data_IF_188270257942
#
_entry.id   IF_188270257942
#
_cell.length_a   1.000
_cell.length_b   1.000
_cell.length_c   1.000
_cell.angle_alpha   90.00
_cell.angle_beta   90.00
_cell.angle_gamma   90.00
#
_symmetry.space_group_name_H-M   'P 1'
#
loop_
_entity.id
_entity.type
_entity.pdbx_description
1 polymer ?
#
# COMPACT_ATOMS: atom_id res chain seq x y z
N UNK A 1 46.77 15.84 2.34
CA UNK A 1 46.04 14.46 3.00
C UNK A 1 45.41 15.31 4.63
N UNK A 2 44.62 15.91 4.60
CA UNK A 2 43.79 16.24 5.68
C UNK A 2 42.23 15.87 5.97
N UNK A 3 42.09 15.17 6.21
CA UNK A 3 41.10 14.14 6.53
C UNK A 3 39.74 14.81 7.18
N UNK A 4 38.77 14.76 5.94
CA UNK A 4 37.18 14.52 6.70
C UNK A 4 36.93 14.63 8.14
N UNK A 5 36.70 16.33 8.75
CA UNK A 5 36.11 16.68 9.90
C UNK A 5 34.74 17.41 9.73
N UNK A 6 34.12 16.84 8.78
CA UNK A 6 32.57 16.62 9.18
C UNK A 6 31.67 15.73 9.09
N UNK A 7 32.19 14.81 9.44
CA UNK A 7 31.28 13.37 10.02
C UNK A 7 30.82 13.36 11.00
N UNK A 8 30.00 14.16 12.33
CA UNK A 8 29.53 14.15 13.56
C UNK A 8 28.61 15.30 13.55
N UNK A 9 27.56 15.43 12.63
CA UNK A 9 26.14 15.42 12.90
C UNK A 9 25.21 14.19 12.45
N UNK A 10 25.98 13.17 12.32
CA UNK A 10 25.10 11.69 12.24
C UNK A 10 24.73 10.69 13.60
N UNK A 11 24.43 11.48 14.36
CA UNK A 11 24.34 11.08 16.01
C UNK A 11 23.27 11.56 16.51
N UNK A 12 21.96 11.68 16.03
CA UNK A 12 21.07 12.59 16.37
C UNK A 12 19.38 11.96 15.84
N UNK A 13 18.97 11.78 15.21
CA UNK A 13 17.67 10.89 14.60
C UNK A 13 17.18 9.76 15.57
N UNK A 14 17.37 9.88 16.44
CA UNK A 14 16.60 9.29 17.68
C UNK A 14 15.22 8.15 16.43
N UNK A 15 15.36 7.37 15.58
CA UNK A 15 14.57 6.72 15.45
C UNK A 15 13.67 6.47 17.13
N UNK A 16 12.34 6.90 16.79
CA UNK A 16 11.99 7.06 18.38
C UNK A 16 10.42 5.93 18.06
N UNK A 17 10.94 4.31 18.15
CA UNK A 17 9.69 3.11 18.15
C UNK A 17 8.44 3.55 18.27
N UNK A 18 8.23 4.60 18.94
CA UNK A 18 6.72 4.63 19.48
C UNK A 18 5.51 4.87 18.87
N UNK A 19 5.84 4.95 17.67
CA UNK A 19 4.54 4.62 16.62
C UNK A 19 4.76 3.54 16.26
N UNK A 20 4.50 2.50 16.85
CA UNK A 20 4.06 1.01 16.47
C UNK A 20 2.94 1.21 15.41
N UNK A 21 2.79 1.53 14.21
CA UNK A 21 2.20 1.56 12.94
C UNK A 21 1.60 0.58 12.80
N UNK A 22 0.37 0.28 13.29
CA UNK A 22 -0.51 -0.65 13.28
C UNK A 22 -0.71 -1.50 11.77
N UNK A 23 0.03 -1.51 11.37
CA UNK A 23 0.17 -2.13 9.61
C UNK A 23 -0.44 -3.50 9.91
N UNK A 24 -1.60 -3.53 9.16
CA UNK A 24 -2.67 -4.90 9.20
C UNK A 24 -2.11 -5.69 7.77
N UNK A 25 -1.69 -6.74 7.44
CA UNK A 25 -1.85 -7.66 6.34
C UNK A 25 -3.44 -8.42 6.15
N UNK A 26 -4.10 -7.97 5.12
CA UNK A 26 -5.45 -8.79 4.78
C UNK A 26 -5.37 -10.05 3.24
N UNK A 27 -6.17 -11.00 3.74
CA UNK A 27 -6.11 -11.49 2.42
C UNK A 27 -7.90 -11.98 2.51
N UNK A 28 -8.26 -11.75 1.46
CA UNK A 28 -9.71 -11.28 0.70
C UNK A 28 -9.89 -11.26 -0.75
N UNK A 29 -11.19 -11.33 -1.35
CA UNK A 29 -11.58 -10.99 -2.55
C UNK A 29 -11.62 -10.08 -3.11
N UNK A 30 -11.56 -9.41 -4.11
CA UNK A 30 -12.23 -8.24 -4.63
C UNK A 30 -13.43 -8.33 -5.08
N UNK A 31 -14.71 -7.22 -4.46
CA UNK A 31 -15.69 -7.47 -4.86
C UNK A 31 -16.44 -6.17 -5.58
N UNK A 32 -15.46 -4.68 -5.57
CA UNK A 32 -15.28 -3.82 -6.62
C UNK A 32 -13.78 -3.38 -6.64
N UNK A 33 -13.70 -3.09 -8.42
CA UNK A 33 -12.52 -1.86 -8.54
C UNK A 33 -13.04 -1.23 -9.28
N UNK A 34 -12.60 0.50 -9.51
CA UNK A 34 -12.84 0.85 -10.53
C UNK A 34 -11.69 2.06 -10.53
N UNK A 35 -11.00 2.27 -11.65
CA UNK A 35 -9.82 3.41 -11.96
C UNK A 35 -10.35 5.12 -11.99
N UNK A 36 -9.70 6.02 -11.40
CA UNK A 36 -9.56 7.50 -11.68
C UNK A 36 -8.45 7.73 -11.62
N UNK A 37 -8.61 8.55 -13.14
CA UNK A 37 -7.29 9.14 -13.67
C UNK A 37 -6.78 10.91 -12.78
N UNK A 38 -6.08 11.39 -12.57
CA UNK A 38 -5.97 12.57 -11.80
C UNK A 38 -4.43 12.51 -11.91
N UNK A 39 -4.71 13.94 -12.84
CA UNK A 39 -3.39 14.51 -12.93
C UNK A 39 -1.93 13.47 -13.74
N UNK A 40 -2.67 12.70 -14.67
CA UNK A 40 -1.58 11.82 -15.08
C UNK A 40 -1.70 10.43 -14.21
N UNK A 41 -1.62 10.73 -13.47
CA UNK A 41 -1.59 8.85 -12.45
C UNK A 41 -3.37 8.41 -12.11
N UNK A 42 -2.95 6.85 -12.05
CA UNK A 42 -3.93 5.99 -12.00
C UNK A 42 -4.29 5.31 -11.00
N UNK A 43 -5.02 5.63 -10.35
CA UNK A 43 -5.34 5.70 -9.03
C UNK A 43 -6.46 4.72 -8.98
N UNK A 44 -6.53 3.07 -8.37
CA UNK A 44 -7.44 2.36 -8.52
C UNK A 44 -7.96 2.06 -6.92
N UNK A 45 -9.45 2.09 -6.86
CA UNK A 45 -10.45 1.95 -5.73
C UNK A 45 -11.21 1.04 -5.74
N UNK A 46 -10.99 -0.05 -4.58
CA UNK A 46 -11.63 -1.35 -4.77
C UNK A 46 -12.21 -1.72 -3.17
N UNK A 47 -12.99 -2.42 -2.80
CA UNK A 47 -13.30 -3.11 -2.09
C UNK A 47 -13.40 -4.46 -1.58
N UNK A 48 -12.79 -5.42 -0.71
CA UNK A 48 -13.18 -6.65 -0.29
C UNK A 48 -14.20 -6.98 -0.12
N UNK A 49 -14.15 -8.69 0.33
CA UNK A 49 -15.84 -9.21 0.90
C UNK A 49 -15.59 -8.99 2.74
N UNK A 50 -14.06 -8.93 3.45
CA UNK A 50 -13.83 -9.29 4.57
C UNK A 50 -13.96 -8.04 5.36
N UNK A 51 -13.67 -7.01 4.72
CA UNK A 51 -13.71 -5.19 5.53
C UNK A 51 -14.14 -4.44 4.46
N UNK A 52 -15.21 -3.90 5.52
CA UNK A 52 -15.84 -3.12 4.97
C UNK A 52 -15.64 -1.06 5.06
N UNK A 53 -14.53 -0.90 4.30
CA UNK A 53 -13.44 0.19 3.73
C UNK A 53 -13.34 0.08 2.21
N UNK A 54 -13.33 1.25 1.82
CA UNK A 54 -12.81 1.79 0.37
C UNK A 54 -11.44 1.56 0.03
N UNK A 55 -10.38 0.69 -0.12
CA UNK A 55 -9.22 0.82 -0.52
C UNK A 55 -9.17 1.97 -1.46
N UNK A 56 -7.36 2.30 -1.70
CA UNK A 56 -6.53 2.86 -2.70
C UNK A 56 -5.58 2.63 -2.76
N UNK A 57 -4.86 2.30 -4.32
CA UNK A 57 -3.50 1.91 -4.67
C UNK A 57 -3.40 2.79 -5.82
N UNK A 58 -1.99 2.82 -6.50
CA UNK A 58 -1.79 3.26 -7.69
C UNK A 58 -1.05 2.36 -8.51
N UNK A 59 -0.79 2.28 -9.87
CA UNK A 59 0.16 1.44 -10.46
C UNK A 59 1.25 1.43 -11.01
N UNK A 60 1.89 2.57 -9.39
CA UNK A 60 3.36 2.48 -9.44
C UNK A 60 3.32 1.79 -8.05
N UNK A 61 2.73 1.37 -7.18
CA UNK A 61 2.74 0.80 -5.95
C UNK A 61 2.66 -1.00 -6.69
N UNK A 62 1.49 -1.32 -7.93
CA UNK A 62 1.77 -2.57 -8.18
C UNK A 62 0.66 -2.93 -9.57
N UNK A 63 1.68 -3.34 -10.45
CA UNK A 63 1.21 -2.89 -11.70
C UNK A 63 0.31 -4.13 -11.91
N UNK A 64 -0.38 -4.88 -10.74
CA UNK A 64 -1.46 -5.98 -11.02
C UNK A 64 -2.63 -5.58 -10.70
N UNK A 65 -2.94 -4.17 -9.85
CA UNK A 65 -3.66 -3.25 -10.00
C UNK A 65 -4.50 -2.95 -11.12
N UNK A 66 -3.98 -2.77 -12.29
CA UNK A 66 -4.92 -2.49 -13.89
C UNK A 66 -5.49 -3.51 -14.58
N UNK A 67 -5.24 -5.16 -13.96
CA UNK A 67 -4.99 -5.98 -14.55
C UNK A 67 -6.35 -7.05 -13.41
N UNK A 68 -6.52 -6.35 -12.41
CA UNK A 68 -7.29 -7.57 -11.43
C UNK A 68 -8.79 -7.13 -11.58
N UNK A 69 -9.57 -8.13 -11.12
CA UNK A 69 -11.27 -7.96 -11.61
C UNK A 69 -11.79 -8.61 -10.28
N UNK A 70 -12.76 -8.42 -10.24
CA UNK A 70 -13.65 -8.91 -9.27
C UNK A 70 -13.69 -9.86 -9.38
N UNK A 71 -13.65 -11.01 -7.85
CA UNK A 71 -13.53 -12.07 -7.79
C UNK A 71 -12.45 -13.00 -7.67
N UNK A 72 -11.26 -12.11 -8.10
CA UNK A 72 -9.99 -12.44 -7.77
C UNK A 72 -9.24 -12.40 -6.42
N UNK A 73 -8.86 -13.22 -5.61
CA UNK A 73 -8.38 -13.20 -4.30
C UNK A 73 -6.93 -12.52 -4.15
N UNK A 74 -6.80 -11.62 -3.18
CA UNK A 74 -5.65 -10.79 -2.79
C UNK A 74 -5.49 -10.32 -1.38
N UNK A 75 -3.65 -10.48 -1.75
CA UNK A 75 -3.26 -9.83 -0.05
C UNK A 75 -2.82 -8.07 -0.01
N UNK A 76 -3.15 -7.70 0.73
CA UNK A 76 -3.42 -6.09 1.05
C UNK A 76 -2.37 -5.72 2.17
N UNK A 77 -1.39 -4.78 2.57
CA UNK A 77 -0.96 -4.46 3.68
C UNK A 77 -1.53 -2.79 3.43
N UNK A 78 -1.76 -2.52 4.57
CA UNK A 78 -2.47 -0.97 5.08
C UNK A 78 -2.04 -0.55 6.74
N UNK A 79 -1.85 0.30 6.78
CA UNK A 79 -2.10 1.01 8.69
C UNK A 79 -3.61 1.11 8.72
N UNK A 80 -3.80 0.60 9.63
CA UNK A 80 -5.02 0.97 10.37
C UNK A 80 -5.74 2.24 10.62
N UNK A 81 -6.00 2.76 10.13
CA UNK A 81 -6.34 4.39 10.63
C UNK A 81 -8.43 4.59 10.45
N UNK A 82 -8.88 5.36 10.87
CA UNK A 82 -9.81 5.90 11.24
C UNK A 82 -10.17 6.33 9.83
N UNK A 83 -9.84 6.77 8.36
CA UNK A 83 -10.29 6.91 7.16
C UNK A 83 -11.44 6.54 6.71
N UNK A 84 -11.90 7.20 5.66
CA UNK A 84 -13.18 6.16 4.71
C UNK A 84 -12.64 5.59 4.02
N UNK A 85 -11.63 6.06 3.71
CA UNK A 85 -10.72 5.82 2.18
C UNK A 85 -9.67 5.04 2.67
N UNK A 86 -8.61 4.27 2.59
CA UNK A 86 -7.62 3.92 3.29
C UNK A 86 -6.60 3.73 1.86
N UNK A 87 -5.34 3.83 2.08
CA UNK A 87 -4.15 3.78 1.00
C UNK A 87 -3.78 2.51 1.56
N UNK A 88 -3.26 1.70 0.32
CA UNK A 88 -2.87 0.53 0.66
C UNK A 88 -1.33 0.49 0.32
N UNK A 89 -0.21 0.09 1.36
CA UNK A 89 1.43 0.06 1.17
C UNK A 89 1.60 -0.93 0.44
N UNK A 90 0.83 -2.35 -0.01
CA UNK A 90 1.30 -3.25 -0.63
C UNK A 90 0.08 -3.92 -0.91
N UNK A 91 0.13 -4.27 -2.68
CA UNK A 91 -0.90 -5.05 -3.17
C UNK A 91 -0.34 -6.08 -4.12
N UNK A 92 -0.65 -7.78 -3.38
CA UNK A 92 -0.35 -8.68 -4.89
C UNK A 92 -2.01 -9.45 -4.82
N UNK A 93 -2.15 -10.21 -6.20
CA UNK A 93 -3.15 -10.70 -6.82
C UNK A 93 -2.78 -12.25 -6.70
N UNK A 94 -2.86 -12.73 -5.51
CA UNK A 94 -3.25 -14.23 -5.95
C UNK A 94 -3.50 -15.03 -6.76
N UNK A 95 -4.20 -14.38 -7.76
CA UNK A 95 -4.71 -15.10 -8.92
C UNK A 95 -3.53 -15.10 -9.93
N UNK A 96 -2.82 -14.39 -9.99
CA UNK A 96 -1.85 -13.77 -11.20
C UNK A 96 -0.42 -14.45 -10.75
N UNK A 97 -0.21 -15.25 -9.77
CA UNK A 97 1.47 -15.32 -9.54
C UNK A 97 1.49 -16.79 -9.60
N UNK A 98 1.21 -17.62 -9.97
CA UNK A 98 1.36 -18.73 -10.52
C UNK A 98 2.01 -19.17 -11.76
N UNK A 99 2.78 -19.08 -12.09
CA UNK A 99 3.50 -19.81 -12.82
C UNK A 99 4.34 -21.47 -12.43
#
# INVERSE_FOLDING_TARGET
LMSFKSVYNMAGNKMNPSSQSNRKTLNSVVTRIQSDIKNGNSFYYFTVSDYPKIFIGSSQLSNELPVTVVGDSIMISFDADTEEVVDVSSFDNLKLGKK
#
